data_IF_480367709477
#
_entry.id   IF_480367709477
#
_cell.length_a   1.000
_cell.length_b   1.000
_cell.length_c   1.000
_cell.angle_alpha   90.00
_cell.angle_beta   90.00
_cell.angle_gamma   90.00
#
_symmetry.space_group_name_H-M   'P 1'
#
loop_
_entity.id
_entity.type
_entity.pdbx_description
1 polymer ?
#
# COMPACT_ATOMS: atom_id res chain seq x y z
N UNK A 1 30.58 28.18 30.30
CA UNK A 1 30.45 27.41 29.62
C UNK A 1 29.84 26.45 30.04
N UNK A 2 28.30 26.83 30.02
CA UNK A 2 27.62 25.39 29.73
C UNK A 2 27.49 24.50 28.73
N UNK A 3 28.41 23.77 29.06
CA UNK A 3 27.96 22.12 27.78
C UNK A 3 26.97 21.45 28.02
N UNK A 4 25.92 21.79 27.63
CA UNK A 4 24.26 21.00 27.76
C UNK A 4 24.70 19.71 26.66
N UNK A 5 24.76 18.13 27.11
CA UNK A 5 24.44 16.92 26.21
C UNK A 5 23.18 17.04 25.79
N UNK A 6 23.15 17.06 24.65
CA UNK A 6 21.77 17.11 23.73
C UNK A 6 21.43 15.26 23.26
N UNK A 7 20.85 14.47 24.74
CA UNK A 7 20.35 13.38 24.17
C UNK A 7 19.34 13.20 23.45
N UNK A 8 19.37 12.78 21.91
CA UNK A 8 18.46 12.76 20.96
C UNK A 8 17.52 11.11 22.14
N UNK A 9 16.01 12.34 22.83
CA UNK A 9 15.32 11.25 23.69
C UNK A 9 14.53 9.90 22.30
N UNK A 10 15.42 8.93 21.72
CA UNK A 10 14.80 8.12 21.19
C UNK A 10 14.19 7.14 22.10
N UNK A 11 13.23 7.19 22.93
CA UNK A 11 12.58 6.32 23.58
C UNK A 11 12.98 4.84 22.44
N UNK A 12 13.40 3.67 23.08
CA UNK A 12 13.59 2.42 22.11
C UNK A 12 11.88 1.81 21.59
N UNK A 13 11.68 1.30 20.76
CA UNK A 13 10.74 0.84 20.42
C UNK A 13 10.30 -0.21 21.21
N UNK A 14 8.96 -0.31 22.00
CA UNK A 14 8.94 -1.24 22.51
C UNK A 14 8.24 -2.94 22.04
N UNK A 15 7.85 -2.69 20.51
CA UNK A 15 7.55 -3.39 19.85
C UNK A 15 8.10 -3.26 18.36
N UNK A 16 8.87 -4.35 17.69
CA UNK A 16 9.82 -4.37 16.42
C UNK A 16 9.18 -5.48 15.59
N UNK A 17 8.75 -5.64 14.70
CA UNK A 17 8.40 -6.68 13.26
C UNK A 17 9.18 -6.55 12.63
N UNK A 18 10.34 -7.45 12.48
CA UNK A 18 11.08 -8.01 11.00
C UNK A 18 10.50 -9.20 10.22
N UNK A 19 10.16 -8.74 9.09
CA UNK A 19 10.05 -9.67 7.87
C UNK A 19 11.19 -9.95 6.61
N UNK A 20 10.90 -11.14 6.29
CA UNK A 20 11.84 -11.16 4.87
C UNK A 20 10.67 -11.48 3.68
N UNK A 21 10.23 -10.95 2.93
CA UNK A 21 9.17 -10.78 1.87
C UNK A 21 9.74 -11.50 0.75
N UNK A 22 8.64 -11.77 -0.06
CA UNK A 22 9.11 -12.27 -1.34
C UNK A 22 8.88 -10.44 -2.15
N UNK A 23 9.75 -10.76 -3.73
CA UNK A 23 10.24 -9.11 -4.06
C UNK A 23 8.93 -9.18 -4.58
N UNK A 24 8.21 -8.03 -4.57
CA UNK A 24 7.67 -7.41 -5.08
C UNK A 24 6.92 -7.43 -6.53
N UNK A 25 5.83 -7.36 -7.09
CA UNK A 25 5.77 -6.83 -8.40
C UNK A 25 6.35 -5.37 -8.60
N UNK A 26 5.91 -4.54 -10.03
CA UNK A 26 5.65 -3.20 -10.35
C UNK A 26 4.53 -2.48 -9.60
N UNK A 27 4.70 -1.49 -9.09
CA UNK A 27 2.99 -0.54 -9.06
C UNK A 27 2.29 -0.75 -10.13
N UNK A 28 2.75 0.01 -11.22
CA UNK A 28 2.13 -0.76 -12.58
C UNK A 28 1.70 -2.37 -13.14
N UNK A 29 2.44 -3.07 -12.46
CA UNK A 29 1.96 -4.13 -12.64
C UNK A 29 0.64 -4.85 -11.42
N UNK A 30 0.96 -3.80 -10.46
CA UNK A 30 0.22 -4.25 -9.31
C UNK A 30 -1.25 -3.62 -9.16
N UNK A 31 -1.41 -2.36 -10.17
CA UNK A 31 -2.43 -1.83 -9.46
C UNK A 31 -3.02 -1.68 -10.84
N UNK A 32 -3.89 -1.56 -11.68
CA UNK A 32 -5.03 -1.74 -12.96
C UNK A 32 -5.72 -0.53 -12.52
N UNK A 33 -6.05 -0.14 -14.40
CA UNK A 33 -7.13 1.07 -13.87
C UNK A 33 -7.56 0.66 -15.50
N UNK A 34 -8.31 -0.08 -15.19
CA UNK A 34 -9.33 -0.41 -17.21
C UNK A 34 -9.90 1.06 -17.88
N UNK A 35 -10.07 1.30 -19.15
CA UNK A 35 -11.00 2.21 -19.62
C UNK A 35 -11.94 2.55 -18.99
N UNK A 36 -12.26 3.36 -17.68
CA UNK A 36 -13.65 4.11 -17.46
C UNK A 36 -13.34 3.24 -15.85
N UNK A 37 -13.02 2.83 -15.43
CA UNK A 37 -12.96 1.62 -14.42
C UNK A 37 -12.28 2.10 -13.11
N UNK A 38 -12.40 1.88 -12.36
CA UNK A 38 -11.89 2.16 -10.65
C UNK A 38 -10.30 1.49 -10.84
N UNK A 39 -9.27 2.69 -10.11
CA UNK A 39 -8.07 1.83 -10.05
C UNK A 39 -8.17 0.59 -9.42
N UNK A 40 -7.96 -0.60 -9.17
CA UNK A 40 -8.37 -1.79 -8.73
C UNK A 40 -6.63 -2.88 -8.72
N UNK A 41 -6.39 -3.18 -7.53
CA UNK A 41 -5.74 -4.15 -7.53
C UNK A 41 -5.68 -5.98 -8.48
N UNK A 42 -4.94 -5.84 -9.11
CA UNK A 42 -4.72 -6.96 -10.32
C UNK A 42 -4.71 -8.41 -9.41
N UNK A 43 -4.64 -9.04 -10.43
CA UNK A 43 -4.80 -10.54 -9.85
C UNK A 43 -2.94 -10.89 -9.46
N UNK A 44 -2.58 -10.69 -9.83
CA UNK A 44 -0.75 -10.34 -9.37
C UNK A 44 -0.71 -10.17 -8.24
N UNK A 45 -1.01 -8.36 -8.44
CA UNK A 45 -1.16 -8.06 -6.95
C UNK A 45 -2.06 -8.87 -5.76
N UNK A 46 -3.02 -9.26 -6.20
CA UNK A 46 -3.94 -10.02 -5.28
C UNK A 46 -2.85 -11.28 -4.64
N UNK A 47 -2.06 -11.85 -6.00
CA UNK A 47 -1.70 -13.03 -5.10
C UNK A 47 -0.15 -12.53 -4.39
N UNK A 48 0.66 -11.34 -4.79
CA UNK A 48 1.19 -10.97 -3.84
C UNK A 48 0.97 -10.63 -2.50
N UNK A 49 -0.10 -10.13 -2.34
CA UNK A 49 -0.64 -10.11 -0.72
C UNK A 49 -1.11 -11.48 -0.26
N UNK A 50 -1.81 -12.99 -0.74
CA UNK A 50 -2.31 -13.88 -0.33
C UNK A 50 -0.59 -14.44 0.01
N UNK A 51 0.42 -14.13 -0.96
CA UNK A 51 1.86 -14.60 -0.32
C UNK A 51 2.60 -14.14 0.87
N UNK A 52 2.11 -12.90 0.59
CA UNK A 52 2.85 -12.43 2.34
C UNK A 52 1.71 -12.23 3.55
N UNK A 53 0.58 -12.45 3.38
CA UNK A 53 0.30 -12.87 4.33
C UNK A 53 0.57 -14.68 4.86
N UNK A 54 0.42 -15.67 4.08
CA UNK A 54 0.99 -16.71 4.52
C UNK A 54 1.80 -17.12 4.72
N UNK A 55 3.22 -16.26 4.30
CA UNK A 55 4.31 -16.47 4.60
C UNK A 55 4.25 -15.93 6.60
N UNK A 56 3.57 -15.14 6.77
CA UNK A 56 3.43 -14.75 7.84
C UNK A 56 2.40 -14.61 8.63
N UNK A 57 1.98 -15.77 8.72
CA UNK A 57 1.01 -16.67 9.60
C UNK A 57 1.37 -16.70 10.75
N UNK A 58 0.76 -16.11 12.11
CA UNK A 58 0.94 -15.35 13.50
C UNK A 58 1.39 -14.42 13.52
N UNK A 59 1.80 -13.49 12.58
CA UNK A 59 2.61 -12.56 12.94
C UNK A 59 1.83 -11.35 13.15
N UNK A 60 1.84 -10.89 14.60
CA UNK A 60 1.14 -9.53 15.19
C UNK A 60 0.80 -8.47 14.53
N UNK A 61 -0.10 -8.01 14.34
CA UNK A 61 0.30 -6.41 13.83
C UNK A 61 0.00 -5.32 14.89
N UNK A 62 1.50 -4.18 14.74
CA UNK A 62 1.17 -3.37 15.57
C UNK A 62 0.49 -2.32 15.34
N UNK A 63 0.14 -1.51 16.42
CA UNK A 63 -0.96 0.04 16.87
C UNK A 63 -0.24 1.07 16.73
N UNK A 64 -1.06 2.33 16.58
CA UNK A 64 -0.09 3.33 16.72
C UNK A 64 1.12 3.47 15.68
N UNK A 65 1.48 4.92 15.79
CA UNK A 65 2.42 5.41 14.83
C UNK A 65 3.64 4.24 14.79
N UNK A 66 3.95 3.76 13.02
CA UNK A 66 4.59 3.11 12.95
C UNK A 66 6.22 3.57 12.26
N UNK A 67 7.14 3.44 12.34
CA UNK A 67 8.29 3.41 11.60
C UNK A 67 8.61 2.46 10.77
N UNK A 68 8.86 2.23 9.63
CA UNK A 68 9.67 1.63 8.12
C UNK A 68 10.52 1.69 8.40
N UNK A 69 11.09 0.61 8.26
CA UNK A 69 12.79 0.68 7.05
C UNK A 69 12.28 -0.61 6.42
N UNK A 70 13.11 -0.36 5.14
CA UNK A 70 13.15 -1.97 4.37
C UNK A 70 14.54 -1.62 3.21
N UNK A 71 15.10 -2.93 3.17
CA UNK A 71 16.17 -3.20 2.65
C UNK A 71 15.65 -3.95 0.89
N UNK A 72 15.51 -3.25 -0.05
CA UNK A 72 15.21 -4.19 -1.44
C UNK A 72 16.54 -5.09 -1.87
N UNK A 73 16.21 -6.48 -2.14
CA UNK A 73 17.32 -7.28 -2.95
C UNK A 73 16.51 -7.52 -4.11
N UNK A 74 17.09 -6.74 -5.13
CA UNK A 74 16.18 -7.14 -6.38
C UNK A 74 17.09 -8.14 -7.30
N UNK A 75 15.60 -9.25 -8.22
CA UNK A 75 16.02 -10.31 -8.50
C UNK A 75 17.40 -10.32 -10.26
N UNK A 76 17.17 -8.63 -10.73
CA UNK A 76 18.06 -8.21 -11.73
C UNK A 76 18.56 -7.07 -11.59
N UNK A 77 19.25 -6.97 -12.04
CA UNK A 77 20.30 -5.17 -11.99
C UNK A 77 19.51 -4.22 -13.18
N UNK A 78 18.05 -4.54 -13.36
CA UNK A 78 17.36 -3.65 -14.25
C UNK A 78 16.97 -2.62 -12.81
N UNK A 79 17.10 -1.41 -13.59
CA UNK A 79 16.52 -0.50 -12.33
C UNK A 79 15.37 -0.65 -12.00
N UNK A 80 15.22 -0.62 -11.15
CA UNK A 80 13.38 -0.05 -10.73
C UNK A 80 13.11 0.93 -9.80
N UNK A 81 12.33 1.05 -9.91
CA UNK A 81 11.65 2.58 -8.88
C UNK A 81 11.67 2.22 -7.56
N UNK A 82 12.30 2.75 -6.57
CA UNK A 82 12.08 2.78 -4.93
C UNK A 82 11.00 2.77 -4.66
N UNK A 83 10.31 3.89 -4.96
CA UNK A 83 8.91 4.41 -4.19
C UNK A 83 8.07 3.46 -5.06
N UNK A 84 8.38 3.14 -6.26
CA UNK A 84 6.81 2.16 -6.85
C UNK A 84 7.07 0.99 -5.50
N UNK A 85 8.04 0.59 -5.86
CA UNK A 85 8.17 -1.02 -4.98
C UNK A 85 7.81 -0.63 -3.42
N UNK A 86 7.93 0.56 -2.67
CA UNK A 86 7.72 0.83 -1.60
C UNK A 86 6.17 0.87 -1.03
N UNK A 87 5.80 1.42 -2.38
CA UNK A 87 4.35 1.19 -2.11
C UNK A 87 3.14 0.33 -2.23
N UNK A 88 4.17 -0.83 -3.07
CA UNK A 88 3.28 -2.20 -2.62
C UNK A 88 3.51 -2.82 -1.68
N UNK A 89 4.55 -2.96 -1.25
CA UNK A 89 5.01 -3.78 -0.02
C UNK A 89 4.12 -2.71 1.14
N UNK A 90 3.53 -1.49 1.24
CA UNK A 90 3.03 -0.71 2.38
C UNK A 90 1.47 -1.79 2.18
N UNK A 91 0.63 -1.43 0.85
CA UNK A 91 -0.38 -2.08 0.96
C UNK A 91 -0.57 -3.80 1.18
N UNK A 92 0.36 -4.42 1.11
CA UNK A 92 0.42 -6.07 1.36
C UNK A 92 0.79 -6.00 2.88
N UNK A 93 1.41 -5.33 3.43
CA UNK A 93 1.70 -5.48 5.03
C UNK A 93 0.53 -4.85 5.96
N UNK A 94 -0.31 -4.11 5.67
CA UNK A 94 -1.62 -3.86 5.87
C UNK A 94 -2.44 -5.14 6.71
N UNK A 95 -2.73 -4.76 7.53
CA UNK A 95 -3.48 -6.12 8.75
C UNK A 95 -2.36 -7.21 8.52
N UNK A 96 -1.44 -7.24 8.20
CA UNK A 96 -0.07 -8.29 8.54
C UNK A 96 0.93 -7.54 10.00
N UNK A 97 1.18 -6.48 9.52
CA UNK A 97 1.94 -5.96 10.50
C UNK A 97 2.11 -4.54 10.92
N UNK A 98 0.92 -4.21 10.17
CA UNK A 98 0.14 -3.57 10.84
C UNK A 98 -1.18 -2.76 10.27
N UNK A 99 -2.24 -2.41 11.18
CA UNK A 99 -3.93 -2.03 11.30
C UNK A 99 -4.17 -1.49 9.88
N UNK A 100 -3.45 -0.52 9.55
CA UNK A 100 -3.40 0.35 8.52
C UNK A 100 -2.53 1.31 7.97
N UNK A 101 -2.01 1.65 6.52
CA UNK A 101 -0.97 2.63 6.21
C UNK A 101 -0.79 4.03 6.88
N UNK A 102 -2.12 4.54 7.53
CA UNK A 102 -2.01 6.36 8.16
C UNK A 102 -0.87 5.84 9.21
N UNK A 103 -0.73 4.45 10.04
CA UNK A 103 -0.02 4.31 11.27
C UNK A 103 1.48 4.90 10.75
N UNK A 104 2.05 4.63 9.30
CA UNK A 104 3.20 4.77 8.83
C UNK A 104 3.64 6.13 8.92
N UNK A 105 4.31 6.64 9.56
CA UNK A 105 4.47 8.60 10.23
C UNK A 105 6.05 8.68 9.79
N UNK A 106 6.85 7.47 9.60
CA UNK A 106 8.40 7.87 9.46
C UNK A 106 8.67 6.86 7.97
N UNK A 107 9.84 7.20 7.23
CA UNK A 107 10.68 6.05 7.17
C UNK A 107 12.43 6.09 7.95
N UNK A 108 12.53 5.34 8.19
CA UNK A 108 14.33 5.21 8.67
C UNK A 108 15.15 4.99 7.86
N UNK A 109 15.05 4.06 7.09
CA UNK A 109 15.98 3.39 5.67
C UNK A 109 15.10 2.91 4.95
N UNK A 110 15.15 3.51 3.50
CA UNK A 110 14.97 2.70 2.91
C UNK A 110 15.70 2.80 1.66
N UNK A 111 16.40 1.72 0.70
CA UNK A 111 17.07 1.28 0.59
C UNK A 111 17.47 0.44 -0.58
N UNK A 112 17.90 0.54 -1.78
CA UNK A 112 18.17 -0.84 -2.57
C UNK A 112 19.19 -1.89 -1.92
N UNK A 113 19.74 -3.04 -1.76
CA UNK A 113 20.81 -3.30 -1.30
C UNK A 113 21.91 -3.01 -1.98
N UNK A 114 23.45 -2.84 -1.80
CA UNK A 114 24.81 -2.41 -2.32
C UNK A 114 25.28 -4.05 -2.78
N UNK A 115 24.85 -4.06 -4.52
CA UNK A 115 26.03 -5.25 -4.90
C UNK A 115 25.08 -6.62 -4.71
N UNK A 116 24.00 -6.40 -4.17
CA UNK A 116 23.19 -7.90 -3.60
C UNK A 116 22.33 -8.58 -5.36
N UNK A 117 22.25 -7.77 -5.81
CA UNK A 117 21.80 -9.12 -7.05
C UNK A 117 22.30 -10.10 -7.66
N UNK A 118 21.11 -10.92 -7.46
CA UNK A 118 21.32 -12.42 -7.77
C UNK A 118 20.97 -13.07 -6.09
N UNK A 119 21.45 -12.43 -4.85
CA UNK A 119 21.04 -12.91 -3.57
C UNK A 119 19.63 -13.25 -3.55
N UNK A 120 19.48 -14.36 -3.32
CA UNK A 120 17.51 -14.39 -3.32
C UNK A 120 16.56 -13.39 -3.17
N UNK A 121 16.12 -12.76 -3.93
CA UNK A 121 15.26 -11.37 -4.30
C UNK A 121 14.05 -11.52 -3.42
N UNK A 122 13.97 -10.56 -2.50
CA UNK A 122 13.30 -10.75 -1.44
C UNK A 122 13.43 -8.88 -0.86
N UNK A 123 12.67 -8.54 0.36
CA UNK A 123 12.45 -7.49 0.87
C UNK A 123 12.67 -7.74 2.64
N UNK A 124 13.88 -7.19 3.10
CA UNK A 124 13.94 -7.03 4.29
C UNK A 124 13.20 -5.70 5.06
N UNK A 125 11.73 -6.26 6.21
CA UNK A 125 11.38 -4.96 6.57
C UNK A 125 11.59 -5.20 8.14
N UNK A 126 11.64 -3.70 8.80
CA UNK A 126 11.73 -4.03 9.94
C UNK A 126 10.70 -2.79 10.08
N UNK A 127 9.61 -2.88 11.15
CA UNK A 127 8.85 -1.94 11.52
C UNK A 127 8.71 -2.28 13.12
N UNK A 128 8.96 -0.22 13.34
CA UNK A 128 9.24 -0.17 15.38
C UNK A 128 7.64 0.85 15.28
N UNK A 129 6.98 0.09 16.55
CA UNK A 129 6.33 0.54 17.01
C UNK A 129 5.81 0.70 18.48
N UNK A 130 4.93 1.00 19.14
CA UNK A 130 4.73 1.36 20.57
C UNK A 130 3.61 0.28 21.14
N UNK A 131 3.11 -0.48 20.53
CA UNK A 131 1.94 -0.96 20.88
C UNK A 131 1.42 -2.42 19.78
N UNK A 132 1.51 -3.74 20.26
CA UNK A 132 0.67 -4.59 19.65
C UNK A 132 -0.92 -4.10 19.42
N UNK A 133 -1.44 -4.44 18.51
CA UNK A 133 -2.75 -4.84 18.18
C UNK A 133 -3.04 -5.93 18.83
N UNK A 134 -4.71 -5.65 19.32
CA UNK A 134 -5.31 -7.48 19.56
C UNK A 134 -5.80 -7.78 18.10
N UNK A 135 -6.50 -9.01 18.88
CA UNK A 135 -6.98 -9.60 17.65
C UNK A 135 -8.44 -9.16 17.07
N UNK A 136 -8.71 -8.49 18.56
CA UNK A 136 -10.29 -7.69 18.24
C UNK A 136 -9.97 -6.63 17.13
N UNK A 137 -9.12 -5.82 17.51
CA UNK A 137 -8.81 -4.17 16.43
C UNK A 137 -8.86 -4.72 15.21
N UNK A 138 -7.36 -5.91 15.37
CA UNK A 138 -7.45 -6.12 13.70
C UNK A 138 -9.21 -6.77 13.01
N UNK A 139 -9.54 -7.30 13.71
CA UNK A 139 -10.70 -7.34 13.08
C UNK A 139 -11.57 -6.78 12.41
N UNK A 140 -11.17 -5.81 13.83
CA UNK A 140 -12.20 -4.39 13.92
C UNK A 140 -11.96 -3.68 12.62
N UNK A 141 -10.75 -3.76 12.36
CA UNK A 141 -10.03 -2.54 11.20
C UNK A 141 -10.25 -3.22 9.97
N UNK A 142 -10.63 -4.74 9.66
CA UNK A 142 -10.69 -5.71 8.38
C UNK A 142 -12.23 -5.22 8.25
N UNK A 143 -12.97 -5.44 9.29
CA UNK A 143 -14.28 -5.54 9.24
C UNK A 143 -14.73 -3.35 8.85
N UNK A 144 -14.29 -2.72 8.71
CA UNK A 144 -14.14 -1.51 8.64
C UNK A 144 -13.55 -1.19 7.27
N UNK A 145 -12.37 -1.77 7.07
CA UNK A 145 -11.92 -1.85 5.42
C UNK A 145 -13.28 -2.44 4.31
N UNK A 146 -13.64 -3.42 4.74
CA UNK A 146 -14.43 -4.05 3.75
C UNK A 146 -15.91 -3.44 3.86
N UNK A 147 -16.65 -2.25 4.86
CA UNK A 147 -17.24 -1.67 4.84
C UNK A 147 -16.88 -0.19 3.69
N UNK A 148 -15.82 0.31 4.13
CA UNK A 148 -15.54 1.31 3.22
C UNK A 148 -15.29 0.82 2.03
N UNK A 149 -14.84 0.02 1.57
CA UNK A 149 -14.72 -0.54 -0.33
C UNK A 149 -15.94 -0.57 -0.67
N UNK A 150 -16.91 -1.37 0.25
CA UNK A 150 -18.20 -0.73 -0.28
C UNK A 150 -19.18 -0.02 -0.23
N UNK A 151 -18.77 1.48 0.15
CA UNK A 151 -19.80 2.74 0.37
C UNK A 151 -19.08 3.46 -0.59
N UNK A 152 -17.75 3.39 -0.75
CA UNK A 152 -16.49 4.07 -1.51
C UNK A 152 -17.40 3.24 -3.68
N UNK A 153 -17.35 2.02 -3.32
CA UNK A 153 -17.94 1.31 -4.67
C UNK A 153 -19.18 1.83 -5.17
N UNK A 154 -20.29 2.02 -4.38
CA UNK A 154 -21.49 2.03 -3.88
C UNK A 154 -21.41 3.93 -4.68
N UNK A 155 -20.83 4.60 -4.06
CA UNK A 155 -20.66 6.21 -4.31
C UNK A 155 -20.22 6.76 -5.86
N UNK A 156 -18.72 5.47 -6.22
CA UNK A 156 -18.43 5.54 -7.94
C UNK A 156 -19.70 5.27 -8.97
N UNK A 157 -20.23 4.32 -8.43
CA UNK A 157 -21.24 3.25 -9.47
C UNK A 157 -22.51 4.68 -9.50
N UNK A 158 -22.84 5.43 -8.51
CA UNK A 158 -23.60 6.58 -8.23
C UNK A 158 -23.47 7.63 -9.11
N UNK A 159 -22.06 8.27 -9.19
CA UNK A 159 -21.06 9.05 -9.59
C UNK A 159 -21.31 8.90 -11.57
N UNK A 160 -21.04 7.55 -11.44
CA UNK A 160 -20.48 7.16 -13.02
C UNK A 160 -21.93 6.78 -13.48
N UNK A 161 -23.30 6.67 -13.21
CA UNK A 161 -24.83 6.81 -13.65
C UNK A 161 -24.60 8.45 -13.66
N UNK A 162 -24.72 9.26 -12.97
CA UNK A 162 -24.80 10.77 -13.26
C UNK A 162 -23.95 11.52 -14.34
N UNK A 163 -22.65 10.70 -14.36
CA UNK A 163 -21.79 11.34 -15.39
C UNK A 163 -22.74 10.43 -16.88
N UNK A 164 -22.64 9.69 -17.13
CA UNK A 164 -23.51 9.26 -18.25
C UNK A 164 -24.83 9.63 -18.26
N UNK A 165 -25.54 10.27 -17.36
CA UNK A 165 -26.75 11.13 -17.91
C UNK A 165 -26.30 12.46 -18.75
N UNK A 166 -25.39 13.05 -17.87
CA UNK A 166 -25.55 14.74 -18.15
C UNK A 166 -25.03 14.17 -19.73
N UNK A 167 -24.04 13.17 -19.91
CA UNK A 167 -23.44 12.99 -21.18
C UNK A 167 -24.59 13.08 -22.17
N UNK A 168 -25.19 12.19 -22.37
CA UNK A 168 -26.77 11.98 -22.77
C UNK A 168 -27.27 12.96 -23.04
N UNK A 169 -27.54 14.64 -22.56
CA UNK A 169 -27.83 15.67 -22.57
C UNK A 169 -27.81 16.46 -23.35
N UNK A 170 -25.99 16.05 -24.04
CA UNK A 170 -25.31 17.19 -24.79
C UNK A 170 -25.10 16.91 -25.96
N UNK A 171 -26.33 15.96 -27.16
CA UNK A 171 -26.38 16.15 -28.45
C UNK A 171 -27.38 16.69 -29.06
N UNK A 172 -27.30 17.98 -29.51
CA UNK A 172 -28.21 18.69 -30.50
C UNK A 172 -27.68 18.14 -31.57
N UNK A 173 -28.73 17.09 -32.19
CA UNK A 173 -28.24 17.05 -34.09
C UNK A 173 -28.70 18.51 -34.87
N UNK A 174 -27.72 18.97 -35.05
CA UNK A 174 -27.95 19.87 -35.87
C UNK A 174 -28.48 19.04 -37.83
N UNK A 175 -29.59 19.58 -37.03
CA UNK A 175 -30.42 19.08 -38.75
C UNK A 175 -29.93 19.96 -39.29
N UNK A 176 -29.18 20.14 -40.65
CA UNK A 176 -28.86 21.10 -41.71
C UNK A 176 -29.53 20.82 -42.57
N UNK A 177 -31.29 21.75 -42.71
CA UNK A 177 -31.72 21.82 -43.81
C UNK A 177 -31.36 22.26 -45.23
N UNK A 178 -31.43 21.24 -46.33
CA UNK A 178 -31.18 21.56 -47.18
C UNK A 178 -32.37 22.83 -47.61
N UNK A 179 -32.10 24.22 -48.36
CA UNK A 179 -33.23 24.65 -49.42
C UNK A 179 -32.45 24.94 -50.67
N UNK A 180 -33.47 24.59 -51.17
CA UNK A 180 -33.35 24.97 -52.73
C UNK A 180 -33.26 25.98 -53.62
#
# INVERSE_FOLDING_TARGET
>A
MNSTPQSPSTTPPLAEVRLSLPWPPSGNRYWRSDRGATPHTSDEGKAYKARVKASNVGQRALKGPVVLSATLYPPTRQKSDLGNRLKVLEDALELVAYLNDNQVRRYRDVAFADGAYRKAARVEVVLEGQEWATPAEVEAERVRRVEQARKRRATLARNRAAKKLKGLRVTPAVRRGGVA
#
